data_IF_671683724730
#
_entry.id   IF_671683724730
#
_cell.length_a   1.000
_cell.length_b   1.000
_cell.length_c   1.000
_cell.angle_alpha   90.00
_cell.angle_beta   90.00
_cell.angle_gamma   90.00
#
_symmetry.space_group_name_H-M   'P 1'
#
loop_
_entity.id
_entity.type
_entity.pdbx_description
1 polymer ?
#
# COMPACT_ATOMS: atom_id res chain seq x y z
N UNK A 1 0.77 19.13 -8.88
CA UNK A 1 -0.57 19.42 -8.80
C UNK A 1 -1.11 18.65 -7.48
N UNK A 2 -0.57 18.71 -6.03
CA UNK A 2 -1.08 17.78 -5.20
C UNK A 2 -1.89 18.37 -4.87
N UNK A 3 -3.06 17.04 -5.26
CA UNK A 3 -4.66 17.03 -4.95
C UNK A 3 -5.08 16.86 -3.29
N UNK A 4 -4.66 17.98 -2.53
CA UNK A 4 -5.07 17.73 -1.05
C UNK A 4 -6.81 17.97 -1.70
N UNK A 5 -7.48 16.65 -1.71
CA UNK A 5 -8.95 16.70 -1.41
C UNK A 5 -9.47 17.48 -0.59
N UNK A 6 -9.78 18.77 -0.17
CA UNK A 6 -10.39 19.62 0.16
C UNK A 6 -11.69 19.69 -0.37
N UNK A 7 -12.54 19.10 0.46
CA UNK A 7 -14.14 18.87 0.10
C UNK A 7 -14.79 17.85 0.55
N UNK A 8 -14.78 16.59 0.29
CA UNK A 8 -15.57 15.25 0.54
C UNK A 8 -14.68 13.86 1.70
N UNK A 9 -13.69 14.64 2.57
CA UNK A 9 -13.44 13.76 4.15
C UNK A 9 -14.58 13.81 4.64
N UNK A 10 -15.72 12.76 4.52
CA UNK A 10 -16.03 12.63 5.39
C UNK A 10 -15.65 11.95 7.37
N UNK A 11 -14.48 13.12 7.61
CA UNK A 11 -13.51 12.83 8.79
C UNK A 11 -13.13 12.01 8.51
N UNK A 12 -13.40 10.40 8.30
CA UNK A 12 -12.62 9.65 8.70
C UNK A 12 -11.30 9.11 8.32
N UNK A 13 -10.91 9.27 9.71
CA UNK A 13 -9.53 8.83 9.71
C UNK A 13 -8.99 8.04 8.70
N UNK A 14 -8.30 7.80 7.77
CA UNK A 14 -8.25 6.27 6.91
C UNK A 14 -7.49 5.37 7.47
N UNK A 15 -7.18 5.34 8.86
CA UNK A 15 -7.11 4.05 9.70
C UNK A 15 -8.44 3.75 10.00
N UNK A 16 -9.41 4.37 10.10
CA UNK A 16 -10.75 3.60 10.24
C UNK A 16 -10.89 2.72 8.79
N UNK A 17 -10.52 3.20 7.76
CA UNK A 17 -10.61 2.38 6.43
C UNK A 17 -10.21 1.19 6.46
N UNK A 18 -8.66 1.39 6.89
CA UNK A 18 -7.99 0.20 6.51
C UNK A 18 -7.87 -0.98 8.41
N UNK A 19 -8.53 -0.09 8.94
CA UNK A 19 -8.26 -0.85 10.15
C UNK A 19 -6.83 -0.94 11.10
N UNK A 20 -6.14 -0.47 10.84
CA UNK A 20 -4.73 -0.40 11.36
C UNK A 20 -4.28 1.08 11.58
N UNK A 21 -3.38 1.34 12.70
CA UNK A 21 -2.70 2.44 12.71
C UNK A 21 -1.32 2.68 12.18
N UNK A 22 -1.22 4.20 12.38
CA UNK A 22 -0.06 4.78 11.48
C UNK A 22 1.04 3.93 12.12
N UNK A 23 0.90 3.73 13.28
CA UNK A 23 2.55 2.73 14.37
C UNK A 23 2.27 1.47 13.50
N UNK A 24 1.39 0.82 13.77
CA UNK A 24 1.24 -0.57 13.16
C UNK A 24 1.85 -0.94 12.06
N UNK A 25 1.33 0.09 10.68
CA UNK A 25 1.87 0.38 9.32
C UNK A 25 3.74 0.31 9.73
N UNK A 26 4.10 1.35 10.73
CA UNK A 26 5.55 1.53 10.84
C UNK A 26 6.22 0.39 11.20
N UNK A 27 5.76 -0.22 12.29
CA UNK A 27 6.48 -1.36 13.23
C UNK A 27 5.95 -2.70 12.08
N UNK A 28 5.12 -2.99 11.17
CA UNK A 28 5.03 -3.98 9.78
C UNK A 28 6.41 -3.39 9.28
N UNK A 29 6.69 -2.70 8.22
CA UNK A 29 7.40 -2.19 7.67
C UNK A 29 9.18 -2.29 8.06
N UNK A 30 8.72 -1.70 9.33
CA UNK A 30 10.04 -1.77 9.97
C UNK A 30 10.91 -3.40 9.81
N UNK A 31 9.95 -4.05 10.47
CA UNK A 31 10.19 -5.42 10.16
C UNK A 31 10.71 -6.45 9.14
N UNK A 32 10.86 -5.84 8.24
CA UNK A 32 10.82 -6.07 6.82
C UNK A 32 11.71 -5.04 5.78
N UNK A 33 12.37 -4.22 6.56
CA UNK A 33 13.84 -3.03 6.49
C UNK A 33 14.98 -4.49 6.27
N UNK A 34 15.61 -4.39 4.90
CA UNK A 34 16.73 -5.16 4.49
C UNK A 34 18.30 -3.83 4.53
N UNK A 35 19.24 -4.28 4.79
CA UNK A 35 20.73 -3.63 4.21
C UNK A 35 20.56 -2.26 4.03
N UNK A 36 20.59 -1.06 4.40
CA UNK A 36 20.63 0.39 4.06
C UNK A 36 19.23 1.16 4.41
N UNK A 37 17.96 0.19 4.61
CA UNK A 37 16.40 0.86 4.75
C UNK A 37 16.32 1.10 6.23
N UNK A 38 16.42 2.77 6.11
CA UNK A 38 15.98 3.59 7.42
C UNK A 38 14.82 4.55 7.09
N UNK A 39 13.88 4.79 8.10
CA UNK A 39 12.81 6.01 7.95
C UNK A 39 13.80 6.88 7.05
N UNK A 40 15.00 7.28 7.43
CA UNK A 40 15.45 8.33 6.64
C UNK A 40 16.40 8.64 5.47
N UNK A 41 16.08 7.26 4.68
CA UNK A 41 16.29 6.74 3.29
C UNK A 41 15.00 6.71 2.91
N UNK A 42 13.82 6.65 3.18
CA UNK A 42 12.53 6.88 2.70
C UNK A 42 12.14 7.87 1.97
N UNK A 43 11.84 7.70 0.56
CA UNK A 43 11.21 8.95 -0.41
C UNK A 43 12.13 9.08 -1.95
N UNK A 44 11.97 9.61 -2.18
CA UNK A 44 12.29 9.82 -3.76
C UNK A 44 13.98 9.15 -4.44
N UNK A 45 15.05 9.17 -3.46
CA UNK A 45 16.25 8.20 -4.06
C UNK A 45 16.01 7.06 -3.07
N UNK A 46 15.30 6.74 -2.06
CA UNK A 46 15.33 5.58 -1.23
C UNK A 46 14.33 4.37 -1.31
N UNK A 47 13.62 4.01 -0.12
CA UNK A 47 12.68 3.02 -0.27
C UNK A 47 11.46 3.99 -0.47
N UNK A 48 10.58 3.13 -1.01
CA UNK A 48 9.00 3.40 -1.24
C UNK A 48 7.91 2.23 -0.42
N UNK A 49 6.95 2.64 -0.05
CA UNK A 49 5.95 1.40 0.21
C UNK A 49 5.70 0.92 -1.01
N UNK A 50 5.20 -0.50 -0.96
CA UNK A 50 5.17 -1.09 -2.17
C UNK A 50 3.87 -1.61 -2.34
N UNK A 51 3.31 -2.18 -2.86
CA UNK A 51 2.10 -3.14 -2.79
C UNK A 51 2.58 -4.74 -3.31
N UNK A 52 2.24 -5.21 -2.43
CA UNK A 52 3.31 -6.95 -2.62
C UNK A 52 2.18 -7.39 -3.88
N UNK A 53 0.97 -7.13 -4.22
CA UNK A 53 0.26 -7.29 -5.18
C UNK A 53 -0.17 -6.17 -5.90
N UNK A 54 0.02 -5.62 -6.86
CA UNK A 54 -0.15 -4.16 -7.39
C UNK A 54 -1.76 -3.99 -6.84
N UNK A 55 -2.35 -2.70 -6.93
CA UNK A 55 -3.53 -1.96 -6.69
C UNK A 55 -3.90 -2.24 -8.53
N UNK A 56 -3.36 -2.65 -9.33
CA UNK A 56 -4.15 -2.77 -10.64
C UNK A 56 -4.86 -4.16 -10.38
N UNK A 57 -4.29 -5.11 -10.04
CA UNK A 57 -4.75 -6.61 -10.04
C UNK A 57 -6.03 -6.97 -9.05
N UNK A 58 -6.42 -5.64 -8.37
CA UNK A 58 -7.47 -5.71 -7.47
C UNK A 58 -8.73 -5.25 -7.88
N UNK A 59 -10.00 -6.04 -7.69
CA UNK A 59 -11.59 -5.42 -7.82
C UNK A 59 -12.32 -4.59 -6.80
N UNK A 60 -12.07 -2.98 -6.76
CA UNK A 60 -12.83 -2.83 -5.78
C UNK A 60 -12.89 -0.88 -6.70
N UNK A 61 -14.66 -0.45 -6.17
CA UNK A 61 -14.88 1.26 -6.39
C UNK A 61 -14.52 1.81 -4.79
N UNK A 62 -15.12 0.79 -3.78
CA UNK A 62 -15.86 1.31 -2.57
C UNK A 62 -14.19 0.67 -1.23
N UNK A 63 -14.27 1.58 -0.52
CA UNK A 63 -13.44 1.16 1.10
C UNK A 63 -14.13 -0.09 1.41
N UNK A 64 -15.71 -0.03 0.98
CA UNK A 64 -15.86 -1.37 1.61
C UNK A 64 -15.56 -2.73 1.30
N UNK A 65 -15.00 -2.40 0.02
CA UNK A 65 -14.98 -3.91 -0.91
C UNK A 65 -13.97 -4.33 -0.20
N UNK A 66 -14.18 -6.31 -0.35
CA UNK A 66 -13.26 -6.95 0.19
C UNK A 66 -11.59 -6.85 -0.49
N UNK A 67 -11.70 -6.42 -1.99
CA UNK A 67 -10.20 -6.07 -2.43
C UNK A 67 -9.65 -4.95 -1.81
N UNK A 68 -10.39 -4.22 -1.61
CA UNK A 68 -10.07 -2.47 -1.08
C UNK A 68 -9.55 -2.98 0.19
N UNK A 69 -9.67 -3.55 1.11
CA UNK A 69 -9.14 -4.22 2.32
C UNK A 69 -8.14 -4.52 2.30
N UNK A 70 -7.97 -5.72 0.92
CA UNK A 70 -6.57 -6.90 0.82
C UNK A 70 -6.13 -6.30 0.52
N UNK A 71 -5.74 -5.08 -0.60
CA UNK A 71 -5.27 -4.25 -1.17
C UNK A 71 -4.17 -3.61 -0.11
N UNK A 72 -5.13 -2.49 0.85
CA UNK A 72 -4.38 -1.89 1.69
C UNK A 72 -4.42 -2.52 3.00
N UNK A 73 -4.06 -4.37 3.13
CA UNK A 73 -3.64 -4.80 4.23
C UNK A 73 -2.27 -4.41 4.33
N UNK A 74 -1.88 -4.95 5.78
CA UNK A 74 -0.30 -4.89 6.33
C UNK A 74 0.56 -6.09 5.67
N UNK A 75 -0.26 -7.12 5.42
CA UNK A 75 0.38 -8.50 4.59
C UNK A 75 0.46 -7.83 3.09
N UNK A 76 -0.14 -7.58 2.51
CA UNK A 76 0.22 -6.88 0.96
C UNK A 76 1.26 -5.55 0.97
N UNK A 77 1.76 -4.74 1.96
CA UNK A 77 2.22 -3.58 2.35
C UNK A 77 3.80 -4.11 2.50
N UNK A 78 4.93 -3.91 1.61
CA UNK A 78 6.40 -3.92 2.07
C UNK A 78 6.63 -2.68 1.61
N UNK A 79 7.99 -2.75 2.34
CA UNK A 79 9.18 -1.68 1.91
C UNK A 79 9.76 -2.21 0.69
N UNK A 80 10.05 -1.45 -0.27
CA UNK A 80 10.84 -1.73 -1.63
C UNK A 80 11.49 -0.56 -2.31
N UNK A 81 13.31 -0.94 -2.79
CA UNK A 81 13.88 0.56 -3.52
C UNK A 81 12.81 0.79 -4.29
N UNK A 82 13.22 2.45 -4.07
CA UNK A 82 12.67 2.95 -5.87
C UNK A 82 12.60 2.14 -6.87
N UNK A 83 14.04 2.24 -7.21
CA UNK A 83 14.59 1.32 -8.53
C UNK A 83 13.59 -0.06 -8.73
N UNK A 84 13.62 -0.73 -7.59
CA UNK A 84 13.34 -2.27 -8.05
C UNK A 84 12.07 -1.87 -7.90
N UNK A 85 11.19 -1.26 -7.52
CA UNK A 85 9.63 -1.10 -7.62
C UNK A 85 9.19 -0.40 -9.17
N UNK A 86 9.62 0.51 -9.85
CA UNK A 86 9.87 0.45 -10.90
C UNK A 86 10.00 -0.18 -11.67
N UNK A 87 11.07 -1.04 -11.48
CA UNK A 87 11.39 -2.41 -12.36
C UNK A 87 10.03 -3.72 -11.92
N UNK A 88 9.68 -3.72 -10.89
CA UNK A 88 8.43 -4.57 -11.13
C UNK A 88 7.44 -4.06 -11.18
N UNK A 89 7.27 -2.85 -11.53
CA UNK A 89 5.92 -2.74 -12.65
C UNK A 89 4.55 -3.02 -11.70
N UNK A 90 3.70 -3.24 -12.66
CA UNK A 90 2.93 -3.76 -12.03
C UNK A 90 2.14 -5.69 -12.19
N UNK A 91 3.32 -6.20 -11.92
CA UNK A 91 3.67 -7.26 -12.46
C UNK A 91 2.92 -8.29 -11.16
N UNK A 92 2.01 -9.35 -11.24
CA UNK A 92 1.99 -10.39 -10.00
C UNK A 92 2.41 -11.48 -10.14
N UNK A 93 3.60 -11.89 -9.42
CA UNK A 93 4.77 -12.94 -9.39
C UNK A 93 3.80 -14.24 -8.97
N UNK A 94 2.66 -14.47 -8.68
CA UNK A 94 1.53 -15.65 -8.51
C UNK A 94 0.59 -15.36 -8.88
N UNK A 95 0.11 -16.22 -9.29
CA UNK A 95 -1.60 -16.40 -9.39
C UNK A 95 -2.47 -15.52 -8.18
N UNK A 96 -2.96 -14.61 -8.60
CA UNK A 96 -3.95 -13.70 -7.82
C UNK A 96 -5.42 -13.64 -8.52
N UNK A 97 -6.31 -14.01 -7.40
CA UNK A 97 -8.01 -13.97 -7.75
C UNK A 97 -8.56 -13.06 -7.09
N UNK A 98 -8.85 -11.68 -7.96
CA UNK A 98 -9.55 -10.52 -7.35
C UNK A 98 -11.07 -11.26 -7.17
N UNK A 99 -11.49 -10.19 -5.96
CA UNK A 99 -13.12 -10.90 -5.58
C UNK A 99 -14.28 -10.87 -6.96
N UNK A 100 -14.53 -11.18 -6.94
CA UNK A 100 -15.88 -11.09 -8.21
C UNK A 100 -16.79 -9.48 -7.73
N UNK A 101 -16.75 -8.82 -8.65
CA UNK A 101 -17.63 -7.57 -8.89
C UNK A 101 -18.82 -7.85 -8.66
N UNK A 102 -19.74 -7.94 -7.88
CA UNK A 102 -21.08 -8.42 -7.18
C UNK A 102 -22.01 -6.85 -8.46
#
# INVERSE_FOLDING_TARGET
MRLSLNGYKNYQRWERLVGYTVDQLKKHLEKQFIDGMTWETHGKYGWHIDHKIPISAFNFETFKDVDFKRCWALKNLQPMWAKENIRKGARVEKPFQPSLTI
#
